data_IF_355958946190
#
_entry.id   IF_355958946190
#
_cell.length_a   1.000
_cell.length_b   1.000
_cell.length_c   1.000
_cell.angle_alpha   90.00
_cell.angle_beta   90.00
_cell.angle_gamma   90.00
#
_symmetry.space_group_name_H-M   'P 1'
#
loop_
_entity.id
_entity.type
_entity.pdbx_description
1 polymer ?
#
# COMPACT_ATOMS: atom_id res chain seq x y z
N UNK A 1 -6.97 -21.54 1.59
CA UNK A 1 -5.87 -22.15 0.53
C UNK A 1 -5.28 -20.77 -0.14
N UNK A 2 -4.84 -20.54 0.39
CA UNK A 2 -3.81 -19.22 -0.36
C UNK A 2 -2.45 -19.66 -0.75
N UNK A 3 -2.47 -20.47 -1.88
CA UNK A 3 -1.69 -21.29 -2.97
C UNK A 3 -0.80 -19.88 -3.06
N UNK A 4 0.79 -20.71 -1.91
CA UNK A 4 1.91 -19.99 -2.05
C UNK A 4 2.41 -18.79 -3.40
N UNK A 5 2.22 -17.59 -2.74
CA UNK A 5 2.95 -16.97 -4.03
C UNK A 5 4.03 -17.52 -4.31
N UNK A 6 5.04 -17.72 -3.49
CA UNK A 6 6.03 -18.07 -3.97
C UNK A 6 5.79 -19.96 -5.07
N UNK A 7 4.94 -20.23 -4.98
CA UNK A 7 4.84 -22.07 -5.86
C UNK A 7 4.51 -21.00 -7.20
N UNK A 8 3.75 -20.15 -7.42
CA UNK A 8 3.36 -19.44 -8.69
C UNK A 8 4.62 -18.49 -9.08
N UNK A 9 5.23 -18.29 -8.34
CA UNK A 9 6.82 -17.38 -8.80
C UNK A 9 8.03 -18.25 -8.79
N UNK A 10 8.04 -19.64 -8.68
CA UNK A 10 9.33 -20.43 -8.73
C UNK A 10 10.40 -20.43 -9.56
N UNK A 11 9.73 -20.19 -10.82
CA UNK A 11 10.02 -20.15 -12.16
C UNK A 11 10.65 -19.01 -12.72
N UNK A 12 10.06 -18.39 -12.14
CA UNK A 12 9.78 -15.93 -12.48
C UNK A 12 11.60 -15.47 -11.37
N UNK A 13 12.44 -15.23 -12.10
CA UNK A 13 13.05 -14.32 -11.71
C UNK A 13 12.41 -12.70 -11.86
N UNK A 14 12.12 -12.42 -11.00
CA UNK A 14 11.31 -10.91 -10.98
C UNK A 14 12.07 -9.95 -9.93
N UNK A 15 13.09 -9.42 -10.18
CA UNK A 15 14.12 -7.96 -9.71
C UNK A 15 13.40 -6.75 -9.95
N UNK A 16 12.13 -6.96 -9.50
CA UNK A 16 11.54 -5.68 -9.57
C UNK A 16 11.02 -4.94 -7.84
N UNK A 17 11.74 -3.51 -7.32
CA UNK A 17 11.20 -3.16 -6.35
C UNK A 17 10.20 -3.22 -6.10
N UNK A 18 9.17 -3.21 -7.11
CA UNK A 18 7.69 -3.55 -6.92
C UNK A 18 7.64 -5.00 -6.11
N UNK A 19 8.11 -5.98 -6.24
CA UNK A 19 7.66 -7.07 -5.87
C UNK A 19 8.57 -7.65 -4.56
N UNK A 20 9.79 -6.44 -4.51
CA UNK A 20 9.68 -6.50 -2.86
C UNK A 20 9.03 -5.64 -2.11
N UNK A 21 8.42 -4.85 -2.28
CA UNK A 21 7.72 -4.20 -1.81
C UNK A 21 6.01 -4.67 -1.49
N UNK A 22 5.70 -5.35 -2.18
CA UNK A 22 4.66 -6.39 -2.15
C UNK A 22 5.39 -7.44 -1.42
N UNK A 23 6.11 -8.09 -1.32
CA UNK A 23 6.75 -9.17 -0.84
C UNK A 23 6.92 -8.96 1.27
N UNK A 24 7.38 -7.57 0.98
CA UNK A 24 7.61 -6.81 2.70
C UNK A 24 5.95 -6.35 3.45
N UNK A 25 5.21 -6.32 2.96
CA UNK A 25 3.85 -6.00 2.88
C UNK A 25 2.84 -7.29 3.33
N UNK A 26 3.09 -8.23 2.50
CA UNK A 26 2.78 -9.89 2.73
C UNK A 26 3.22 -10.66 3.45
N UNK A 27 4.55 -10.22 3.80
CA UNK A 27 5.31 -10.76 4.80
C UNK A 27 4.77 -10.58 6.29
N UNK A 28 4.77 -9.04 6.35
CA UNK A 28 4.16 -8.46 7.65
C UNK A 28 2.62 -9.25 7.97
N UNK A 29 1.81 -9.28 6.83
CA UNK A 29 0.27 -9.58 7.24
C UNK A 29 0.46 -10.71 7.83
N UNK A 30 1.14 -11.78 6.51
CA UNK A 30 1.09 -13.21 6.94
C UNK A 30 2.32 -13.61 7.74
N UNK A 31 2.94 -12.44 8.75
CA UNK A 31 3.54 -12.90 9.61
C UNK A 31 3.36 -12.08 10.54
N UNK A 32 4.08 -11.69 11.38
CA UNK A 32 4.17 -11.06 13.19
C UNK A 32 2.77 -9.97 12.96
N UNK A 33 2.15 -9.32 11.43
CA UNK A 33 0.58 -9.01 11.44
C UNK A 33 -0.47 -9.35 11.04
N UNK A 34 -0.13 -11.22 11.30
CA UNK A 34 -1.32 -11.79 10.74
C UNK A 34 -2.25 -12.25 11.61
N UNK A 35 -1.99 -12.00 13.12
CA UNK A 35 -3.23 -11.98 14.58
C UNK A 35 -4.00 -10.67 13.95
N UNK A 36 -3.32 -9.28 14.13
CA UNK A 36 -4.10 -8.18 13.70
C UNK A 36 -4.65 -8.35 12.48
N UNK A 37 -4.22 -8.26 11.64
CA UNK A 37 -4.95 -8.74 10.52
C UNK A 37 -6.58 -9.63 10.40
N UNK A 38 -6.13 -10.67 10.83
CA UNK A 38 -7.34 -11.51 11.39
C UNK A 38 -8.69 -10.79 11.70
N UNK A 39 -8.11 -10.34 13.11
CA UNK A 39 -9.00 -8.99 13.99
C UNK A 39 -9.67 -8.55 13.42
N UNK A 40 -8.95 -7.71 12.30
CA UNK A 40 -9.72 -6.34 11.31
C UNK A 40 -9.88 -6.63 10.13
N UNK A 41 -9.91 -7.56 9.69
CA UNK A 41 -10.22 -8.52 8.30
C UNK A 41 -12.10 -8.03 7.72
N UNK A 42 -12.73 -8.85 8.71
CA UNK A 42 -14.08 -7.98 8.45
C UNK A 42 -14.76 -6.88 8.32
N UNK A 43 -13.67 -6.03 9.58
CA UNK A 43 -14.00 -4.72 9.29
C UNK A 43 -13.85 -4.26 8.09
N UNK A 44 -12.22 -4.01 7.39
CA UNK A 44 -11.61 -3.36 6.42
C UNK A 44 -12.45 -4.14 5.32
N UNK A 45 -13.25 -4.95 4.83
CA UNK A 45 -13.76 -5.60 3.89
C UNK A 45 -15.46 -4.83 3.80
N UNK A 46 -15.95 -4.82 5.31
CA UNK A 46 -16.85 -3.46 5.44
C UNK A 46 -16.86 -1.82 4.69
N UNK A 47 -15.95 -1.31 5.13
CA UNK A 47 -14.86 0.37 5.51
C UNK A 47 -14.56 0.00 3.54
N UNK A 48 -14.73 -1.12 2.87
CA UNK A 48 -14.39 -0.70 1.71
C UNK A 48 -15.26 -0.38 0.96
N UNK A 49 -16.65 -0.72 1.10
CA UNK A 49 -18.11 -0.29 0.96
C UNK A 49 -18.82 0.95 1.32
N UNK A 50 -18.00 1.33 2.29
CA UNK A 50 -18.19 2.99 2.70
C UNK A 50 -17.65 4.14 2.28
N UNK A 51 -18.84 4.73 1.75
CA UNK A 51 -18.84 5.87 0.56
C UNK A 51 -17.95 6.43 1.11
N UNK A 52 -17.56 7.21 1.61
CA UNK A 52 -16.50 8.19 2.24
C UNK A 52 -15.24 7.45 1.36
N UNK A 53 -14.86 6.23 1.91
CA UNK A 53 -13.66 4.98 2.06
C UNK A 53 -13.36 5.32 0.74
N UNK A 54 -14.20 5.15 -0.13
CA UNK A 54 -14.62 4.93 -1.89
C UNK A 54 -14.26 6.44 -2.43
N UNK A 55 -14.55 7.24 -1.30
CA UNK A 55 -14.64 8.85 -2.13
C UNK A 55 -12.52 8.79 -1.79
N UNK A 56 -12.74 8.51 -0.78
CA UNK A 56 -10.52 8.78 -1.29
C UNK A 56 -10.05 7.94 -1.65
N UNK A 57 -10.36 6.48 -2.05
CA UNK A 57 -9.80 5.62 -2.66
C UNK A 57 -9.51 6.02 -4.35
N UNK A 58 -10.93 6.88 -4.89
CA UNK A 58 -10.89 7.30 -6.31
C UNK A 58 -10.30 8.68 -6.47
N UNK A 59 -10.81 9.55 -5.42
CA UNK A 59 -9.17 10.98 -5.25
C UNK A 59 -8.34 10.17 -5.60
N UNK A 60 -7.62 9.16 -5.00
CA UNK A 60 -6.46 8.74 -5.08
C UNK A 60 -6.01 8.15 -6.32
N UNK A 61 -6.83 7.10 -6.63
CA UNK A 61 -6.69 6.94 -8.08
C UNK A 61 -6.47 7.79 -9.56
N UNK A 62 -7.55 8.50 -9.26
CA UNK A 62 -7.75 10.16 -10.31
C UNK A 62 -6.12 11.08 -10.10
N UNK A 63 -5.77 10.72 -9.24
CA UNK A 63 -4.49 11.66 -8.87
C UNK A 63 -3.04 10.77 -9.56
N UNK A 64 -3.18 9.37 -9.27
CA UNK A 64 -2.51 8.56 -9.64
C UNK A 64 -2.49 8.35 -11.35
N UNK A 65 -3.57 8.16 -11.70
CA UNK A 65 -3.64 8.24 -13.09
C UNK A 65 -3.22 9.86 -13.97
N UNK A 66 -3.29 10.84 -13.49
CA UNK A 66 -3.19 11.75 -13.84
C UNK A 66 -1.32 12.29 -13.47
N UNK A 67 -0.89 11.54 -12.42
CA UNK A 67 0.49 11.38 -12.36
C UNK A 67 1.14 10.79 -13.42
N UNK A 68 0.58 9.41 -13.74
CA UNK A 68 1.30 8.55 -14.62
C UNK A 68 1.20 9.23 -16.07
N UNK A 69 0.04 10.52 -16.48
CA UNK A 69 0.03 10.89 -18.07
C UNK A 69 1.24 12.15 -17.72
N UNK A 70 1.80 12.49 -16.82
CA UNK A 70 3.01 13.15 -16.99
C UNK A 70 4.24 13.11 -16.50
N UNK A 71 4.32 11.58 -16.24
CA UNK A 71 5.46 10.86 -16.56
C UNK A 71 6.41 11.11 -17.77
N UNK A 72 7.72 11.85 -16.99
CA UNK A 72 8.43 11.82 -17.93
C UNK A 72 9.39 11.08 -17.79
N UNK A 73 10.00 10.14 -18.95
CA UNK A 73 11.15 8.87 -18.39
C UNK A 73 12.13 8.82 -17.81
N UNK A 74 12.62 9.98 -17.61
CA UNK A 74 13.97 10.59 -17.15
C UNK A 74 13.91 11.33 -15.88
N UNK A 75 12.82 11.53 -15.05
CA UNK A 75 12.70 12.28 -14.04
C UNK A 75 11.49 11.34 -13.17
N UNK A 76 12.35 10.19 -12.55
CA UNK A 76 11.42 9.17 -11.52
C UNK A 76 11.71 9.89 -10.11
N UNK A 77 12.24 11.11 -9.44
CA UNK A 77 12.16 11.05 -8.50
C UNK A 77 10.65 12.11 -8.27
N UNK A 78 11.21 13.04 -8.94
CA UNK A 78 9.64 14.12 -9.29
C UNK A 78 8.47 13.35 -9.19
N UNK A 79 8.65 12.00 -9.60
CA UNK A 79 7.12 11.52 -10.28
C UNK A 79 7.18 10.45 -9.44
N UNK A 80 7.96 9.83 -8.21
CA UNK A 80 7.79 9.08 -7.26
C UNK A 80 7.54 9.86 -5.92
N UNK A 81 8.10 11.13 -5.61
CA UNK A 81 7.88 12.32 -4.85
C UNK A 81 5.73 12.64 -4.85
N UNK A 82 5.95 12.89 -6.13
CA UNK A 82 4.09 13.25 -6.26
C UNK A 82 3.61 11.78 -5.69
N UNK A 83 4.01 10.66 -6.21
CA UNK A 83 3.11 9.47 -5.89
C UNK A 83 3.16 9.21 -4.30
N UNK A 84 4.20 9.43 -3.74
CA UNK A 84 4.32 10.05 -2.38
C UNK A 84 3.01 10.83 -1.61
N UNK A 85 3.10 11.86 -2.00
CA UNK A 85 2.24 12.60 -1.76
C UNK A 85 0.56 12.43 -2.09
N UNK A 86 0.48 11.41 -2.96
CA UNK A 86 -0.63 11.06 -3.50
C UNK A 86 -1.26 10.25 -2.10
N UNK A 87 0.16 9.49 -1.92
CA UNK A 87 -0.29 7.98 -0.85
C UNK A 87 -0.87 8.65 0.30
N UNK A 88 0.04 9.71 0.85
CA UNK A 88 -0.43 10.56 2.16
C UNK A 88 -1.54 11.33 2.06
N UNK A 89 -1.69 11.60 0.93
CA UNK A 89 -3.29 12.45 1.31
C UNK A 89 -4.03 11.05 1.13
N UNK A 90 -4.25 10.35 0.46
CA UNK A 90 -5.53 8.92 0.67
C UNK A 90 -4.77 8.83 2.13
N UNK A 91 -4.05 8.27 2.57
CA UNK A 91 -3.97 7.90 4.29
C UNK A 91 -4.18 8.66 5.10
N UNK A 92 -4.26 10.18 5.07
CA UNK A 92 -5.07 11.11 5.97
C UNK A 92 -6.32 11.33 5.37
N UNK A 93 -6.89 11.27 4.42
CA UNK A 93 -8.42 11.31 4.24
C UNK A 93 -9.15 9.89 4.53
N UNK A 94 -8.27 8.48 4.71
CA UNK A 94 -9.01 7.31 5.47
C UNK A 94 -9.11 6.92 6.69
N UNK A 95 -7.77 7.80 7.53
CA UNK A 95 -7.69 7.98 8.97
C UNK A 95 -8.89 7.71 9.71
N UNK A 96 -9.90 8.98 9.51
CA UNK A 96 -10.70 9.18 10.33
C UNK A 96 -11.95 8.33 10.07
N UNK A 97 -11.64 7.78 8.38
CA UNK A 97 -12.84 6.79 8.71
C UNK A 97 -12.70 5.60 9.32
N UNK A 98 -11.58 4.76 8.99
CA UNK A 98 -11.27 3.32 9.65
C UNK A 98 -11.04 3.74 11.33
N UNK A 99 -10.24 5.27 11.80
CA UNK A 99 -10.66 5.08 13.22
C UNK A 99 -12.52 4.69 13.79
N UNK A 100 -13.17 5.62 13.10
CA UNK A 100 -14.37 5.52 13.42
C UNK A 100 -15.40 3.73 13.04
N UNK A 101 -14.93 3.15 11.94
CA UNK A 101 -15.68 2.03 11.84
C UNK A 101 -14.56 0.79 12.44
N UNK A 102 -13.20 0.63 12.42
CA UNK A 102 -12.78 0.06 12.96
C UNK A 102 -11.51 0.21 13.92
N UNK A 103 -11.58 1.21 14.32
CA UNK A 103 -11.27 1.70 15.78
C UNK A 103 -9.45 2.23 15.90
N UNK A 104 -8.60 2.83 16.43
CA UNK A 104 -6.97 3.08 16.60
C UNK A 104 -6.33 1.87 16.06
N UNK A 105 -6.41 0.91 16.89
CA UNK A 105 -5.29 -0.48 16.07
C UNK A 105 -5.56 -0.39 15.10
N UNK A 106 -6.36 -0.90 14.27
CA UNK A 106 -6.86 -1.24 13.04
C UNK A 106 -6.43 -0.31 11.74
N UNK A 107 -6.03 1.11 12.41
CA UNK A 107 -5.40 2.10 11.77
C UNK A 107 -4.01 2.05 11.83
N UNK A 108 -3.40 1.84 12.95
CA UNK A 108 -2.09 1.53 13.26
C UNK A 108 -1.57 0.34 12.28
N UNK A 109 -2.60 -0.29 12.13
CA UNK A 109 -1.90 -1.99 10.95
C UNK A 109 -2.01 -1.24 9.56
N UNK A 110 -3.29 -0.21 9.52
CA UNK A 110 -3.49 0.33 7.85
C UNK A 110 -1.59 1.31 7.96
N UNK A 111 -1.85 1.82 9.08
CA UNK A 111 0.01 2.39 8.64
C UNK A 111 0.64 1.69 8.39
N UNK A 112 0.82 0.88 9.32
CA UNK A 112 1.89 0.13 9.32
C UNK A 112 2.74 -0.74 7.96
N UNK A 113 1.03 -1.50 7.45
CA UNK A 113 1.71 -2.08 5.81
C UNK A 113 2.15 -1.09 5.21
N UNK A 114 1.05 0.26 4.80
CA UNK A 114 1.52 1.36 3.95
C UNK A 114 2.94 2.15 3.80
N UNK A 115 3.44 1.88 5.33
CA UNK A 115 4.69 1.99 5.63
C UNK A 115 5.26 1.35 5.23
N UNK A 116 5.29 -0.12 5.19
CA UNK A 116 6.32 -0.78 4.52
C UNK A 116 5.82 -0.69 2.93
N UNK A 117 5.07 -0.97 2.50
CA UNK A 117 4.96 -0.54 1.00
C UNK A 117 6.09 0.47 0.30
N UNK A 118 5.15 2.12 1.30
CA UNK A 118 6.51 3.02 0.97
C UNK A 118 8.17 3.40 1.26
N UNK A 119 8.26 2.66 2.90
CA UNK A 119 9.48 2.61 3.09
C UNK A 119 10.72 2.29 2.21
N UNK A 120 9.89 0.69 1.80
CA UNK A 120 10.84 0.07 0.35
C UNK A 120 11.31 0.92 -0.57
N UNK A 121 10.55 2.07 -0.74
CA UNK A 121 10.80 2.67 -1.93
C UNK A 121 12.01 4.26 -1.37
N UNK A 122 11.68 4.73 -0.30
CA UNK A 122 12.89 5.47 0.53
C UNK A 122 13.88 5.03 0.95
N UNK A 123 14.16 3.86 1.15
CA UNK A 123 15.27 3.13 1.62
C UNK A 123 16.16 2.55 0.37
N UNK A 124 15.65 2.23 -1.15
CA UNK A 124 16.20 2.14 -2.05
C UNK A 124 16.61 2.83 -3.19
N UNK A 125 16.82 3.84 -3.07
CA UNK A 125 17.55 5.60 -3.61
C UNK A 125 19.23 4.64 -3.62
N UNK A 126 19.89 3.79 -2.66
CA UNK A 126 20.71 3.19 -2.17
C UNK A 126 21.32 1.80 -3.14
N UNK A 127 20.29 1.20 -3.75
CA UNK A 127 20.30 0.20 -4.19
C UNK A 127 20.19 -0.04 -6.08
N UNK A 128 19.80 0.97 -6.26
CA UNK A 128 19.86 1.54 -7.63
C UNK A 128 21.85 2.00 -8.31
N UNK A 129 22.55 1.10 -7.89
CA UNK A 129 23.75 1.41 -8.46
C UNK A 129 24.45 0.45 -9.54
#
# INVERSE_FOLDING_TARGET
>A
MMNNLQECTRDISCSSISVQAIDASYGYMCGEGYQFFETYATCFAEVEAESNYVKCRKKANEAITTAQKIKIPTNYSQYFELLCEIMDDYLRCCQPIINTFCGHNAWELVRTVSLHLISFRKLTPHIVS
#
